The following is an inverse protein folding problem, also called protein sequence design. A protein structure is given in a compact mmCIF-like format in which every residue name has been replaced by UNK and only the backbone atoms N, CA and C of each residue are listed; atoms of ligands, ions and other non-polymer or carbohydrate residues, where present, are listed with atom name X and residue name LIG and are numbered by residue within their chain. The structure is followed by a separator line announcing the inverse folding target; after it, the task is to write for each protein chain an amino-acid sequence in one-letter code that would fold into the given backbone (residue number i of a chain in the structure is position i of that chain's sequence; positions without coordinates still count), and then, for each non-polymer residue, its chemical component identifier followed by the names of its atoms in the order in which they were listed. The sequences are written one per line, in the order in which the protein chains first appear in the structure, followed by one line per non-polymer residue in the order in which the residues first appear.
data_IF_917843837658
#
_entry.id   IF_917843837658
#
_cell.length_a   1.000
_cell.length_b   1.000
_cell.length_c   1.000
_cell.angle_alpha   90.00
_cell.angle_beta   90.00
_cell.angle_gamma   90.00
#
_symmetry.space_group_name_H-M   'P 1'
#
loop_
_entity.id
_entity.type
_entity.pdbx_description
1 polymer ?
#
# COMPACT_ATOMS: atom_id res chain seq x y z
N UNK A 1 5.36 23.15 -20.62
CA UNK A 1 5.78 22.20 -19.55
C UNK A 1 4.20 22.40 -18.66
N UNK A 2 4.36 23.57 -17.90
CA UNK A 2 3.04 23.94 -16.82
C UNK A 2 2.16 23.90 -17.44
N UNK A 3 1.82 24.07 -19.00
CA UNK A 3 0.42 23.91 -19.19
C UNK A 3 -0.80 22.09 -18.97
N UNK A 4 0.59 21.41 -19.84
CA UNK A 4 0.92 20.07 -20.01
C UNK A 4 0.30 19.21 -18.28
N UNK A 5 1.29 19.50 -17.79
CA UNK A 5 0.67 19.15 -16.04
C UNK A 5 -0.61 19.89 -15.65
N UNK A 6 -0.83 21.02 -15.63
CA UNK A 6 -1.84 21.28 -14.87
C UNK A 6 -2.73 20.92 -15.81
N UNK A 7 -3.17 20.27 -16.70
CA UNK A 7 -4.41 19.72 -17.99
C UNK A 7 -4.48 18.33 -17.55
N UNK A 8 -2.81 17.57 -17.14
CA UNK A 8 -3.20 16.11 -16.73
C UNK A 8 -3.91 16.44 -14.91
N UNK A 9 -3.50 17.14 -14.64
CA UNK A 9 -3.45 17.40 -13.25
C UNK A 9 -5.15 17.37 -12.99
N UNK A 10 -5.75 18.36 -13.79
CA UNK A 10 -7.42 18.18 -13.85
C UNK A 10 -7.68 17.21 -14.45
N UNK A 11 -7.62 16.25 -15.23
CA UNK A 11 -8.13 15.19 -15.57
C UNK A 11 -7.87 14.04 -14.75
N UNK A 12 -6.62 14.04 -14.18
CA UNK A 12 -6.64 12.99 -12.68
C UNK A 12 -7.96 13.38 -11.65
N UNK A 13 -7.93 14.68 -11.11
CA UNK A 13 -8.89 15.07 -10.06
C UNK A 13 -10.35 15.02 -11.07
N UNK A 14 -10.46 14.99 -12.30
CA UNK A 14 -12.05 14.60 -12.75
C UNK A 14 -12.46 12.99 -12.46
N UNK A 15 -11.10 12.13 -12.51
CA UNK A 15 -10.92 10.67 -12.56
C UNK A 15 -11.21 10.18 -11.69
N UNK A 16 -10.54 11.07 -10.33
CA UNK A 16 -10.51 10.52 -9.25
C UNK A 16 -12.06 10.71 -8.40
N UNK A 17 -12.68 11.86 -8.41
CA UNK A 17 -14.18 11.98 -8.43
C UNK A 17 -14.95 10.97 -9.24
N UNK A 18 -15.02 10.91 -10.27
CA UNK A 18 -15.62 9.49 -11.28
C UNK A 18 -16.11 8.33 -10.63
N UNK A 19 -14.44 8.15 -10.76
CA UNK A 19 -13.97 6.87 -11.22
C UNK A 19 -13.25 5.97 -9.23
N UNK A 20 -13.56 6.80 -8.21
CA UNK A 20 -12.61 6.69 -7.32
C UNK A 20 -12.09 5.43 -6.49
N UNK A 21 -12.37 4.42 -7.29
CA UNK A 21 -12.23 3.27 -6.41
C UNK A 21 -11.06 2.51 -7.66
N UNK A 22 -11.36 2.63 -8.97
CA UNK A 22 -10.50 2.44 -9.86
C UNK A 22 -9.29 3.23 -9.94
N UNK A 23 -9.40 4.47 -9.78
CA UNK A 23 -8.11 5.75 -10.05
C UNK A 23 -6.95 5.68 -8.95
N UNK A 24 -7.74 4.96 -7.45
CA UNK A 24 -6.76 4.73 -6.71
C UNK A 24 -6.22 3.20 -6.54
N UNK A 25 -6.96 2.16 -7.46
CA UNK A 25 -6.57 1.46 -7.47
C UNK A 25 -5.26 1.19 -8.66
N UNK A 26 -5.77 2.25 -9.65
CA UNK A 26 -4.29 2.35 -10.41
C UNK A 26 -3.09 2.88 -9.80
N UNK A 27 -3.44 4.28 -9.00
CA UNK A 27 -2.47 4.89 -8.21
C UNK A 27 -1.45 3.87 -7.45
N UNK A 28 -2.34 3.29 -7.19
CA UNK A 28 -1.78 2.65 -5.59
C UNK A 28 -0.77 1.68 -6.45
N UNK A 29 -1.18 0.84 -7.49
CA UNK A 29 -0.51 0.03 -8.63
C UNK A 29 0.67 0.57 -8.90
N UNK A 30 0.81 1.53 -9.70
CA UNK A 30 1.89 2.44 -9.95
C UNK A 30 2.77 3.24 -9.16
N UNK A 31 2.58 3.26 -8.13
CA UNK A 31 3.06 4.07 -6.83
C UNK A 31 3.92 2.63 -6.44
N UNK A 32 3.65 1.58 -6.04
CA UNK A 32 4.39 0.63 -5.60
C UNK A 32 5.30 0.20 -6.61
N UNK A 33 4.86 -0.27 -7.82
CA UNK A 33 5.49 -0.62 -9.11
C UNK A 33 7.49 0.37 -9.41
N UNK A 34 7.09 1.34 -9.19
CA UNK A 34 7.49 2.71 -9.22
C UNK A 34 8.67 2.61 -7.78
N UNK A 35 7.86 1.82 -6.56
CA UNK A 35 9.11 2.21 -5.74
C UNK A 35 10.27 0.89 -5.68
N UNK A 36 9.16 -0.05 -5.99
CA UNK A 36 10.07 -1.26 -6.50
C UNK A 36 11.26 -1.38 -7.19
N UNK A 37 11.24 -0.16 -8.39
CA UNK A 37 11.88 0.02 -9.41
C UNK A 37 12.91 0.87 -8.76
N UNK A 38 13.05 1.57 -8.17
CA UNK A 38 13.52 2.48 -7.13
C UNK A 38 14.69 1.42 -6.46
N UNK A 39 13.74 1.27 -5.34
CA UNK A 39 14.68 -0.02 -4.66
C UNK A 39 15.43 -1.07 -4.92
N UNK A 40 14.90 -1.38 -6.30
CA UNK A 40 15.91 -2.40 -7.58
C UNK A 40 17.22 -1.79 -7.62
N UNK A 41 17.02 -0.20 -7.92
CA UNK A 41 18.36 0.22 -8.85
C UNK A 41 19.24 1.07 -7.19
N UNK A 42 18.82 1.21 -6.31
CA UNK A 42 19.37 1.34 -5.14
C UNK A 42 20.04 0.35 -4.80
N UNK A 43 19.68 -0.76 -4.56
CA UNK A 43 20.27 -2.13 -4.43
C UNK A 43 21.12 -2.65 -5.21
N UNK A 44 21.43 -2.03 -6.51
CA UNK A 44 22.51 -2.61 -7.57
C UNK A 44 22.27 -3.50 -8.04
N UNK A 45 20.72 -4.10 -8.17
CA UNK A 45 20.76 -5.57 -8.37
C UNK A 45 20.78 -5.33 -10.21
N UNK A 46 21.40 -6.51 -10.47
CA UNK A 46 22.61 -6.64 -12.37
C UNK A 46 21.29 -6.69 -13.34
N UNK A 47 20.25 -7.02 -12.74
CA UNK A 47 19.04 -7.54 -13.57
C UNK A 47 17.70 -6.86 -12.77
N UNK A 48 17.15 -5.99 -13.64
CA UNK A 48 15.71 -5.60 -13.14
C UNK A 48 14.92 -6.85 -13.04
N UNK A 49 14.06 -6.83 -12.19
CA UNK A 49 13.37 -8.12 -12.27
C UNK A 49 11.69 -7.53 -12.01
N UNK A 50 11.47 -7.61 -13.59
CA UNK A 50 10.27 -7.26 -14.23
C UNK A 50 9.12 -8.07 -13.32
N UNK A 51 9.17 -9.65 -13.05
CA UNK A 51 7.89 -10.22 -12.70
C UNK A 51 7.58 -9.61 -11.42
N UNK A 52 8.89 -9.50 -10.17
CA UNK A 52 8.86 -8.86 -9.27
C UNK A 52 8.07 -7.39 -9.02
N UNK A 53 8.10 -6.57 -10.19
CA UNK A 53 7.85 -5.13 -10.02
C UNK A 53 6.08 -5.62 -10.83
N UNK A 54 5.62 -6.69 -11.20
CA UNK A 54 4.28 -6.64 -12.30
C UNK A 54 3.32 -7.40 -10.99
N UNK A 55 4.19 -8.07 -10.28
CA UNK A 55 3.17 -8.74 -9.42
C UNK A 55 2.87 -7.58 -8.24
N UNK A 56 4.04 -7.08 -7.62
CA UNK A 56 4.02 -5.85 -6.53
C UNK A 56 2.49 -4.41 -7.13
N UNK A 57 3.13 -4.65 -8.61
CA UNK A 57 1.92 -4.02 -9.21
C UNK A 57 0.22 -4.35 -8.96
N UNK A 58 0.26 -5.34 -9.24
CA UNK A 58 -0.80 -6.24 -9.31
C UNK A 58 -1.32 -6.30 -7.70
N UNK A 59 -0.31 -6.75 -6.55
CA UNK A 59 -1.22 -6.39 -5.84
C UNK A 59 -1.34 -4.88 -5.24
N UNK A 60 -0.64 -3.65 -5.11
CA UNK A 60 -1.29 -2.29 -5.15
C UNK A 60 -2.50 -2.25 -6.17
N UNK A 61 -3.05 -3.01 -7.01
CA UNK A 61 -4.08 -2.57 -8.30
C UNK A 61 -5.19 -2.99 -7.54
N UNK A 62 -5.15 -4.50 -7.53
CA UNK A 62 -6.27 -5.40 -6.64
C UNK A 62 -6.52 -5.65 -4.84
N UNK A 63 -5.32 -5.61 -4.41
CA UNK A 63 -5.80 -5.14 -2.73
C UNK A 63 -5.39 -4.10 -2.22
N UNK A 64 -4.08 -3.10 -2.27
CA UNK A 64 -3.72 -2.52 -1.79
C UNK A 64 -5.00 -1.16 -1.75
N UNK A 65 -4.98 -0.81 -2.95
CA UNK A 65 -5.58 0.28 -3.64
C UNK A 65 -7.46 0.05 -2.67
N UNK A 66 -8.03 -0.82 -3.69
CA UNK A 66 -9.44 -1.00 -2.99
C UNK A 66 -9.42 -1.27 -1.30
N UNK A 67 -8.60 -2.13 -0.69
CA UNK A 67 -8.55 -2.50 0.84
C UNK A 67 -8.14 -0.56 1.59
N UNK A 68 -7.66 0.08 0.92
CA UNK A 68 -7.37 1.26 1.77
C UNK A 68 -8.78 2.40 1.16
N UNK A 69 -9.25 2.36 -0.15
CA UNK A 69 -10.73 2.63 -0.32
C UNK A 69 -12.24 2.64 0.94
N UNK A 70 -11.79 0.97 1.04
CA UNK A 70 -13.29 0.43 1.79
C UNK A 70 -12.75 0.92 2.97
N UNK A 71 -11.26 1.05 3.83
CA UNK A 71 -10.94 1.16 5.01
C UNK A 71 -11.43 2.63 5.38
N UNK A 72 -11.09 3.69 4.45
CA UNK A 72 -11.04 5.08 4.41
C UNK A 72 -13.10 5.17 4.49
N UNK A 73 -13.84 4.77 3.94
CA UNK A 73 -14.85 4.57 4.19
C UNK A 73 -15.42 4.22 5.45
N UNK A 74 -15.08 3.19 5.80
CA UNK A 74 -15.55 2.36 7.26
C UNK A 74 -15.26 3.28 8.38
N UNK A 75 -13.62 4.44 8.38
CA UNK A 75 -13.59 4.94 9.17
C UNK A 75 -14.52 6.22 9.12
N UNK A 76 -14.78 6.72 7.49
CA UNK A 76 -16.13 7.91 8.27
C UNK A 76 -17.31 7.40 8.64
N UNK A 77 -17.59 6.13 8.55
CA UNK A 77 -18.77 5.71 9.44
C UNK A 77 -18.73 6.06 10.45
N UNK A 78 -17.67 5.22 11.01
CA UNK A 78 -17.42 5.17 12.50
C UNK A 78 -17.12 6.35 13.07
N UNK A 79 -16.47 7.24 12.90
CA UNK A 79 -16.36 8.35 13.09
C UNK A 79 -17.23 9.86 12.14
N UNK A 80 -18.11 9.32 12.12
CA UNK A 80 -19.51 10.33 11.41
C UNK A 80 -20.35 11.63 12.37
N UNK A 81 -20.19 12.54 12.04
CA UNK A 81 -20.11 13.73 12.41
C UNK A 81 -18.94 14.43 13.96
N UNK A 82 -17.85 13.62 13.63
CA UNK A 82 -16.76 14.19 14.61
C UNK A 82 -15.69 14.41 13.85
N UNK A 83 -15.74 15.80 13.98
CA UNK A 83 -14.47 16.61 13.62
C UNK A 83 -13.66 17.22 14.57
N UNK A 84 -12.58 17.42 14.58
CA UNK A 84 -11.11 17.94 15.09
C UNK A 84 -10.05 16.64 15.23
N UNK A 85 -9.11 17.75 15.70
CA UNK A 85 -7.59 17.01 15.93
C UNK A 85 -7.97 15.87 16.47
N UNK A 86 -8.97 15.42 17.88
CA UNK A 86 -8.92 14.38 18.69
C UNK A 86 -9.44 12.87 18.08
N UNK A 87 -10.04 13.69 16.74
CA UNK A 87 -10.97 12.27 15.81
C UNK A 87 -9.78 11.69 14.95
N UNK A 88 -9.00 12.69 14.22
CA UNK A 88 -7.61 12.54 13.52
C UNK A 88 -7.03 11.53 14.49
N UNK A 89 -6.26 11.77 15.45
CA UNK A 89 -6.00 11.09 16.60
C UNK A 89 -6.07 9.94 16.33
N UNK A 90 -7.49 9.58 16.73
CA UNK A 90 -8.47 8.20 17.04
C UNK A 90 -8.41 7.54 15.85
N UNK A 91 -8.67 8.11 14.49
CA UNK A 91 -8.54 7.65 13.52
C UNK A 91 -7.29 6.81 13.09
N UNK A 92 -5.99 7.58 13.20
CA UNK A 92 -4.84 7.07 12.98
C UNK A 92 -4.37 5.68 13.92
N UNK A 93 -4.34 6.36 15.35
CA UNK A 93 -4.48 4.64 16.30
C UNK A 93 -5.10 3.89 16.17
N UNK A 94 -6.59 3.40 15.78
CA UNK A 94 -7.33 2.56 15.49
C UNK A 94 -6.37 1.88 14.32
N UNK A 95 -6.19 3.28 12.87
CA UNK A 95 -5.77 2.13 11.23
C UNK A 95 -4.11 1.53 11.95
N UNK A 96 -3.79 2.05 13.01
CA UNK A 96 -2.18 1.54 13.27
C UNK A 96 -2.55 -0.02 14.07
N UNK A 97 -3.48 0.21 15.07
CA UNK A 97 -3.50 -1.44 15.71
C UNK A 97 -4.22 -2.31 15.33
N UNK A 98 -4.88 -1.75 13.97
CA UNK A 98 -5.90 -2.69 13.58
C UNK A 98 -5.22 -3.04 11.79
N UNK A 99 -5.73 -2.21 11.14
CA UNK A 99 -5.02 -2.05 9.56
C UNK A 99 -3.65 -2.70 9.27
N UNK A 100 -3.05 -1.62 10.40
CA UNK A 100 -1.00 -1.95 10.34
C UNK A 100 -1.22 -3.16 10.31
N UNK A 101 -0.66 -3.43 11.15
CA UNK A 101 -0.65 -5.38 11.59
C UNK A 101 -1.15 -6.41 10.30
N UNK A 102 -2.62 -5.85 10.04
CA UNK A 102 -3.01 -6.74 9.20
C UNK A 102 -2.01 -6.96 7.79
N UNK A 103 -2.33 -5.38 7.36
CA UNK A 103 -1.36 -4.93 6.33
C UNK A 103 -0.17 -5.99 5.69
N UNK A 104 0.71 -5.86 7.29
CA UNK A 104 2.29 -5.91 7.42
C UNK A 104 2.05 -7.55 7.02
N UNK A 105 1.37 -8.28 8.10
CA UNK A 105 1.57 -9.49 7.82
C UNK A 105 0.94 -10.18 6.55
N UNK A 106 -0.03 -9.66 5.78
CA UNK A 106 -0.68 -10.03 4.22
C UNK A 106 0.54 -9.90 3.78
N UNK A 107 1.30 -8.89 3.20
CA UNK A 107 1.92 -7.86 2.67
C UNK A 107 3.93 -9.24 2.84
N UNK A 108 4.06 -9.84 3.64
CA UNK A 108 5.22 -10.50 3.97
C UNK A 108 4.72 -12.06 3.66
N UNK A 109 3.23 -12.54 3.66
CA UNK A 109 2.67 -13.85 3.31
C UNK A 109 2.74 -13.82 1.76
N UNK A 110 2.25 -12.19 1.34
CA UNK A 110 2.00 -12.61 -0.30
C UNK A 110 3.61 -12.55 -0.70
N UNK A 111 4.39 -11.94 -0.65
CA UNK A 111 5.98 -11.76 -0.53
C UNK A 111 6.75 -12.67 -0.96
N UNK A 112 7.07 -13.34 0.56
CA UNK A 112 7.45 -14.83 0.61
C UNK A 112 6.85 -15.74 -0.31
N UNK A 113 5.77 -16.27 -0.20
CA UNK A 113 5.19 -16.72 -1.16
C UNK A 113 4.75 -16.86 -2.30
N UNK A 114 4.31 -15.99 -2.91
CA UNK A 114 4.11 -15.24 -4.48
C UNK A 114 4.89 -14.65 -5.11
N UNK A 115 5.52 -13.46 -4.68
CA UNK A 115 6.77 -12.61 -5.01
C UNK A 115 8.07 -13.71 -5.16
N UNK A 116 8.93 -14.04 -3.92
CA UNK A 116 9.69 -14.95 -4.19
C UNK A 116 10.11 -16.38 -4.23
N UNK A 117 8.15 -17.03 -4.21
CA UNK A 117 7.79 -18.42 -4.44
C UNK A 117 9.27 -19.28 -3.21
N UNK A 118 8.93 -18.74 -1.98
CA UNK A 118 9.76 -19.57 -1.06
C UNK A 118 8.90 -20.59 -0.49
N UNK A 119 9.54 -22.09 0.03
CA UNK A 119 8.30 -22.61 0.58
C UNK A 119 7.64 -22.24 1.89
N UNK A 120 6.51 -22.61 2.03
CA UNK A 120 5.56 -22.40 3.50
C UNK A 120 6.00 -22.24 4.67
N UNK A 121 7.40 -22.87 5.08
CA UNK A 121 8.04 -23.01 6.56
C UNK A 121 8.81 -22.44 6.47
N UNK A 122 9.42 -21.68 5.06
CA UNK A 122 10.30 -20.70 5.49
C UNK A 122 9.96 -19.42 5.25
N UNK A 123 8.53 -19.22 4.68
CA UNK A 123 7.93 -17.92 4.89
C UNK A 123 7.49 -17.75 6.61
N UNK A 124 6.68 -19.12 6.57
CA UNK A 124 5.83 -19.15 8.36
C UNK A 124 7.42 -18.66 9.38
N UNK A 125 8.73 -18.96 9.26
CA UNK A 125 9.44 -18.96 9.98
C UNK A 125 10.06 -16.87 10.05
N UNK A 126 10.09 -16.87 9.04
CA UNK A 126 10.57 -15.21 8.25
C UNK A 126 9.07 -14.57 9.15
N UNK A 127 8.30 -14.78 8.97
CA UNK A 127 6.95 -13.74 9.61
C UNK A 127 7.18 -14.26 11.17
N UNK A 128 7.43 -15.33 11.62
CA UNK A 128 7.68 -15.06 13.37
C UNK A 128 8.84 -14.71 13.47
N UNK A 129 9.87 -14.30 12.90
CA UNK A 129 10.95 -13.58 13.29
C UNK A 129 10.84 -12.39 13.28
N UNK A 130 10.85 -11.81 11.66
CA UNK A 130 10.94 -10.36 11.58
C UNK A 130 9.43 -9.62 11.59
N UNK A 131 8.17 -10.34 11.59
CA UNK A 131 7.23 -9.75 11.96
C UNK A 131 6.92 -8.82 12.87
N UNK A 132 7.31 -8.76 14.24
CA UNK A 132 8.23 -7.71 15.39
C UNK A 132 8.48 -6.43 15.01
N UNK A 133 9.15 -6.54 14.60
CA UNK A 133 10.45 -5.52 13.72
C UNK A 133 9.91 -5.28 13.17
N UNK A 134 9.39 -5.60 11.64
CA UNK A 134 8.47 -5.07 10.73
C UNK A 134 7.23 -4.14 11.33
N UNK A 135 6.52 -4.52 12.47
CA UNK A 135 5.59 -3.84 13.13
C UNK A 135 5.96 -2.48 14.00
N UNK A 136 6.99 -2.81 14.44
CA UNK A 136 7.54 -1.60 15.54
C UNK A 136 7.76 -0.56 14.38
N UNK A 137 8.60 -0.98 13.15
CA UNK A 137 9.54 -0.14 12.55
C UNK A 137 8.10 0.90 11.65
N UNK A 138 6.82 0.06 11.95
CA UNK A 138 5.76 1.28 11.34
C UNK A 138 5.03 2.20 12.17
N UNK A 139 5.56 2.16 13.61
CA UNK A 139 5.56 2.52 14.88
C UNK A 139 6.72 3.80 14.74
N UNK A 140 7.77 3.36 14.33
CA UNK A 140 8.32 4.50 14.35
C UNK A 140 8.41 5.79 13.57
N UNK A 141 7.52 6.05 12.26
CA UNK A 141 7.05 6.70 11.20
C UNK A 141 6.33 7.61 11.53
#
# INVERSE_FOLDING_TARGET
MSEIVNEAWKKYLVALQDHPLRTKAITAGVLIGTSDLVAQKISGVKKLQLRRILLLMLYGFAYSGPFGHFLHKLMDLIFKGKKGNKTVAKKVLLEQLTSSPWNNFLFMMYYGLVVEGRPWGLVRNKIRNDYPSVQLTAWKV
#
